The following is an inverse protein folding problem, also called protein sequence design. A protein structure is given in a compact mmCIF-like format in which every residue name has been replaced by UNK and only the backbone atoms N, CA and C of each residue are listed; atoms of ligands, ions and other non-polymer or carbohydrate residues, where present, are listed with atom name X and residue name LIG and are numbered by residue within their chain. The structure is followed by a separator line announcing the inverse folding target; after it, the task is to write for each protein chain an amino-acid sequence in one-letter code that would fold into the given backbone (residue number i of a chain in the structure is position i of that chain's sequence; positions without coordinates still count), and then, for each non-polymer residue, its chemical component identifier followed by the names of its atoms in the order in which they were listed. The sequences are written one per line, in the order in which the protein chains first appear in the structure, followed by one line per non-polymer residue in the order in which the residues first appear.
data_IF_797945128667
#
_entry.id   IF_797945128667
#
_cell.length_a   1.000
_cell.length_b   1.000
_cell.length_c   1.000
_cell.angle_alpha   90.00
_cell.angle_beta   90.00
_cell.angle_gamma   90.00
#
_symmetry.space_group_name_H-M   'P 1'
#
loop_
_entity.id
_entity.type
_entity.pdbx_description
1 polymer ?
#
# COMPACT_ATOMS: atom_id res chain seq x y z
N UNK A 1 -5.81 21.96 -18.79
CA UNK A 1 -4.66 21.00 -17.55
C UNK A 1 -3.51 22.27 -18.16
N UNK A 2 -2.41 22.12 -18.56
CA UNK A 2 -0.68 22.71 -18.77
C UNK A 2 -1.12 23.98 -17.78
N UNK A 3 -2.01 24.87 -18.12
CA UNK A 3 -1.87 26.06 -17.79
C UNK A 3 -2.55 25.94 -16.32
N UNK A 4 -3.13 25.45 -15.39
CA UNK A 4 -2.82 24.82 -14.48
C UNK A 4 -1.51 24.41 -13.07
N UNK A 5 -1.12 24.01 -13.73
CA UNK A 5 -0.09 23.07 -13.32
C UNK A 5 1.02 24.32 -13.04
N UNK A 6 0.89 25.15 -14.01
CA UNK A 6 2.51 26.07 -14.11
C UNK A 6 1.82 27.04 -13.05
N UNK A 7 0.55 27.36 -13.21
CA UNK A 7 -0.08 27.88 -12.20
C UNK A 7 0.23 28.00 -10.63
N UNK A 8 0.24 26.61 -10.16
CA UNK A 8 0.60 25.79 -9.10
C UNK A 8 2.09 25.63 -8.98
N UNK A 9 2.99 26.19 -9.81
CA UNK A 9 4.48 25.97 -9.85
C UNK A 9 5.09 24.04 -9.53
N UNK A 10 3.87 23.53 -10.12
CA UNK A 10 4.07 22.25 -10.62
C UNK A 10 4.82 21.97 -11.45
N UNK A 11 5.98 20.69 -11.40
CA UNK A 11 6.99 20.39 -12.94
C UNK A 11 5.72 19.58 -13.86
N UNK A 12 5.96 20.51 -14.74
CA UNK A 12 4.69 19.52 -16.25
C UNK A 12 5.98 17.90 -16.66
N UNK A 13 6.78 17.74 -15.94
CA UNK A 13 7.50 16.22 -16.18
C UNK A 13 7.91 15.76 -14.86
N UNK A 14 7.89 14.36 -14.67
CA UNK A 14 7.86 13.92 -13.51
C UNK A 14 9.10 12.70 -13.70
N UNK A 15 10.18 12.46 -13.30
CA UNK A 15 10.66 11.40 -13.41
C UNK A 15 10.37 10.12 -12.48
N UNK A 16 10.33 8.89 -12.82
CA UNK A 16 9.81 7.54 -12.11
C UNK A 16 10.97 6.74 -12.69
N UNK A 17 10.86 6.01 -11.25
CA UNK A 17 11.89 4.73 -11.69
C UNK A 17 10.77 3.50 -11.44
N UNK A 18 11.00 2.25 -12.35
CA UNK A 18 10.26 0.92 -12.57
C UNK A 18 10.92 0.18 -12.07
N UNK A 19 10.34 -0.37 -10.89
CA UNK A 19 10.94 -1.49 -10.00
C UNK A 19 10.41 -2.58 -10.66
N UNK A 20 11.15 -4.25 -11.09
CA UNK A 20 10.69 -5.15 -11.16
C UNK A 20 10.73 -6.11 -9.85
N UNK A 21 9.42 -6.43 -9.30
CA UNK A 21 9.46 -7.37 -8.18
C UNK A 21 9.23 -9.06 -8.74
N UNK A 22 10.23 -9.57 -8.12
CA UNK A 22 9.00 -11.67 -7.89
C UNK A 22 8.63 -11.68 -7.17
N UNK A 23 7.35 -12.23 -7.00
CA UNK A 23 6.40 -12.55 -6.24
C UNK A 23 7.25 -14.02 -6.24
N UNK A 24 6.54 -14.80 -4.41
CA UNK A 24 6.59 -16.16 -4.39
C UNK A 24 5.84 -17.19 -5.09
N UNK A 25 4.81 -16.64 -6.31
CA UNK A 25 3.87 -17.09 -7.13
C UNK A 25 4.89 -17.56 -8.16
N UNK A 26 5.74 -16.92 -8.54
CA UNK A 26 6.67 -16.90 -9.92
C UNK A 26 5.95 -15.94 -10.64
N UNK A 27 5.02 -15.05 -10.71
CA UNK A 27 4.90 -13.71 -11.02
C UNK A 27 5.70 -12.20 -10.79
N UNK A 28 5.54 -11.60 -11.90
CA UNK A 28 6.15 -10.61 -11.70
C UNK A 28 5.50 -9.55 -12.17
N UNK A 29 5.89 -8.57 -10.53
CA UNK A 29 5.01 -6.59 -10.35
C UNK A 29 5.96 -5.69 -10.96
N UNK A 30 5.51 -4.88 -11.26
CA UNK A 30 6.34 -3.77 -11.85
C UNK A 30 5.44 -2.73 -10.79
N UNK A 31 6.50 -1.67 -10.07
CA UNK A 31 6.55 -0.88 -9.16
C UNK A 31 6.88 0.63 -9.34
N UNK A 32 6.24 1.54 -9.64
CA UNK A 32 6.16 2.72 -9.56
C UNK A 32 7.34 3.54 -8.65
N UNK A 33 8.40 4.32 -8.59
CA UNK A 33 8.93 5.32 -7.25
C UNK A 33 9.24 6.27 -8.10
N UNK A 34 8.94 7.13 -7.07
CA UNK A 34 9.85 8.80 -7.16
C UNK A 34 11.61 8.62 -6.43
N UNK A 35 11.89 7.42 -5.67
CA UNK A 35 13.03 7.08 -5.39
C UNK A 35 14.13 6.62 -6.45
N UNK A 36 15.17 7.64 -7.08
CA UNK A 36 15.45 6.85 -8.77
C UNK A 36 16.65 6.91 -7.68
N UNK A 37 17.53 6.98 -6.72
CA UNK A 37 18.69 6.59 -6.25
C UNK A 37 18.77 4.82 -5.81
N UNK A 38 19.43 4.02 -7.10
CA UNK A 38 19.51 2.65 -6.75
C UNK A 38 20.84 2.12 -5.99
N UNK A 39 21.39 3.10 -5.62
CA UNK A 39 22.45 2.68 -4.42
C UNK A 39 21.96 2.77 -3.06
N UNK A 40 21.24 3.40 -3.56
CA UNK A 40 20.66 4.06 -1.55
C UNK A 40 19.05 3.31 -1.79
N UNK A 41 18.52 3.31 -2.82
CA UNK A 41 17.29 2.15 -2.46
C UNK A 41 16.98 1.23 -3.40
N UNK A 42 17.56 -0.20 -3.09
CA UNK A 42 17.81 -1.12 -3.80
C UNK A 42 16.80 -1.72 -4.16
N UNK A 43 16.51 -2.54 -5.52
CA UNK A 43 15.13 -2.87 -6.05
C UNK A 43 14.84 -3.95 -4.65
N UNK A 44 15.42 -4.65 -4.41
CA UNK A 44 15.05 -5.84 -2.96
C UNK A 44 14.45 -5.32 -2.11
N UNK A 45 14.70 -4.18 -1.78
CA UNK A 45 13.69 -3.31 0.05
C UNK A 45 12.42 -3.23 -0.31
N UNK A 46 12.07 -3.25 -1.89
CA UNK A 46 10.92 -3.14 -2.55
C UNK A 46 9.84 -3.94 -2.57
N UNK A 47 10.62 -5.06 -2.59
CA UNK A 47 9.97 -6.61 -2.63
C UNK A 47 9.61 -6.41 -1.00
N UNK A 48 10.41 -6.26 -0.16
CA UNK A 48 9.83 -6.28 1.36
C UNK A 48 8.37 -5.15 1.08
N UNK A 49 9.02 -4.09 0.68
CA UNK A 49 7.34 -2.90 1.15
C UNK A 49 6.66 -3.58 -0.13
N UNK A 50 6.33 -3.87 -0.93
CA UNK A 50 5.01 -4.57 -1.67
C UNK A 50 4.65 -5.56 -0.88
N UNK A 51 5.53 -6.60 -0.10
CA UNK A 51 5.15 -7.83 0.88
C UNK A 51 4.33 -6.93 1.85
N UNK A 52 4.58 -6.09 2.62
CA UNK A 52 3.79 -5.59 3.84
C UNK A 52 2.68 -4.89 3.41
N UNK A 53 2.70 -4.33 2.25
CA UNK A 53 1.48 -3.71 1.66
C UNK A 53 0.45 -4.28 1.34
N UNK A 54 0.75 -5.96 0.57
CA UNK A 54 0.04 -7.28 0.48
C UNK A 54 -0.69 -7.40 2.67
N UNK A 55 0.24 -7.87 3.34
CA UNK A 55 0.20 -7.66 4.75
C UNK A 55 -1.58 -7.07 4.67
N UNK A 56 -1.26 -5.94 4.90
CA UNK A 56 -2.40 -4.76 5.11
C UNK A 56 -3.60 -5.19 4.08
N UNK A 57 -3.33 -5.51 2.95
CA UNK A 57 -5.04 -5.85 2.17
C UNK A 57 -5.03 -7.29 2.42
N UNK A 58 -4.47 -8.24 2.93
CA UNK A 58 -4.91 -9.81 3.19
C UNK A 58 -5.69 -9.20 4.83
N UNK A 59 -4.87 -8.47 5.38
CA UNK A 59 -5.03 -8.40 6.96
C UNK A 59 -6.85 -7.61 6.80
N UNK A 60 -7.13 -6.55 5.75
CA UNK A 60 -8.18 -6.19 5.28
C UNK A 60 -9.30 -6.86 4.97
N UNK A 61 -8.69 -8.08 4.27
CA UNK A 61 -9.54 -9.19 3.35
C UNK A 61 -10.09 -10.25 4.51
N UNK A 62 -9.27 -10.62 5.68
CA UNK A 62 -9.53 -10.93 6.84
C UNK A 62 -10.41 -10.53 7.74
N UNK A 63 -10.38 -9.68 7.87
CA UNK A 63 -11.44 -8.23 8.83
C UNK A 63 -12.86 -8.05 8.05
N UNK A 64 -12.68 -7.91 6.37
CA UNK A 64 -14.13 -7.32 5.65
C UNK A 64 -14.72 -9.37 5.50
N UNK A 65 -13.88 -10.30 6.19
CA UNK A 65 -14.44 -11.58 6.08
C UNK A 65 -14.97 -11.98 7.26
N UNK A 66 -14.11 -11.48 8.74
CA UNK A 66 -14.79 -11.48 9.71
C UNK A 66 -15.57 -10.96 10.28
N UNK A 67 -15.96 -9.88 9.95
CA UNK A 67 -17.12 -8.96 9.76
C UNK A 67 -18.09 -9.09 9.14
N UNK A 68 -17.93 -9.89 8.22
CA UNK A 68 -19.09 -10.48 7.76
C UNK A 68 -19.53 -11.58 7.78
N UNK A 69 -18.80 -12.57 8.93
CA UNK A 69 -19.63 -13.84 8.89
C UNK A 69 -19.91 -14.61 9.99
N UNK A 70 -19.60 -14.15 11.46
CA UNK A 70 -19.99 -14.61 12.89
C UNK A 70 -20.17 -13.87 14.03
N UNK A 71 -21.42 -13.70 14.14
CA UNK A 71 -21.84 -13.07 15.28
C UNK A 71 -22.02 -11.51 15.52
N UNK A 72 -22.72 -10.75 15.17
CA UNK A 72 -23.43 -9.92 15.65
C UNK A 72 -24.57 -10.12 16.73
N UNK A 73 -24.12 -10.92 18.07
CA UNK A 73 -24.80 -10.78 19.17
C UNK A 73 -24.73 -9.51 20.37
N UNK A 74 -23.83 -8.33 20.21
CA UNK A 74 -23.94 -7.17 20.64
C UNK A 74 -23.74 -6.05 19.79
N UNK A 75 -24.99 -5.40 19.87
CA UNK A 75 -24.61 -3.85 19.46
C UNK A 75 -24.09 -2.87 20.33
N UNK A 76 -23.07 -2.17 20.38
CA UNK A 76 -22.27 -1.19 20.71
C UNK A 76 -20.70 -1.08 20.26
N UNK A 77 -20.38 -0.01 19.41
CA UNK A 77 -19.21 0.84 19.04
C UNK A 77 -18.19 0.48 20.04
N UNK A 78 -18.40 0.88 21.31
CA UNK A 78 -17.53 1.07 21.99
C UNK A 78 -16.40 -0.20 22.23
N UNK A 79 -17.00 -1.30 22.47
CA UNK A 79 -16.32 -2.35 22.29
C UNK A 79 -15.00 -2.43 21.69
N UNK A 80 -15.13 -1.93 20.28
CA UNK A 80 -13.96 -2.36 19.46
C UNK A 80 -12.87 -1.39 19.58
N UNK A 81 -13.59 -0.43 20.22
CA UNK A 81 -12.23 0.73 20.20
C UNK A 81 -11.61 0.39 21.24
N UNK A 82 -12.01 -0.45 22.81
CA UNK A 82 -11.20 -1.10 23.49
C UNK A 82 -10.20 -1.68 23.84
N UNK A 83 -10.37 -2.98 22.23
CA UNK A 83 -9.83 -3.46 21.95
C UNK A 83 -7.90 -3.07 20.90
N UNK A 84 -8.54 -1.94 20.33
CA UNK A 84 -7.03 -1.40 19.81
C UNK A 84 -6.45 -0.51 20.42
N UNK A 85 -6.41 -0.39 22.02
CA UNK A 85 -5.90 0.36 22.59
C UNK A 85 -5.36 -0.31 23.98
N UNK A 86 -5.18 -1.48 23.80
CA UNK A 86 -4.46 -2.33 25.48
C UNK A 86 -2.86 -2.66 25.22
#
# INVERSE_FOLDING_TARGET
HKADIRQRGLPETITVRFVRVMLKTGEAEILVTSLLDEHTYPSADFAELYRLRWGIETFYGILKTRLALENFTGQSVEAIQQDFYA
#
